data_IF_671978515996
#
_entry.id   IF_671978515996
#
_cell.length_a   1.000
_cell.length_b   1.000
_cell.length_c   1.000
_cell.angle_alpha   90.00
_cell.angle_beta   90.00
_cell.angle_gamma   90.00
#
_symmetry.space_group_name_H-M   'P 1'
#
loop_
_entity.id
_entity.type
_entity.pdbx_description
1 polymer ?
#
# COMPACT_ATOMS: atom_id res chain seq x y z
N UNK A 1 26.75 -14.06 -14.03
CA UNK A 1 25.93 -12.40 -14.86
C UNK A 1 24.35 -12.67 -14.06
N UNK A 2 23.68 -13.40 -14.55
CA UNK A 2 22.53 -13.32 -14.10
C UNK A 2 22.19 -13.83 -12.40
N UNK A 3 22.97 -14.81 -12.73
CA UNK A 3 22.76 -15.43 -11.06
C UNK A 3 23.47 -14.53 -10.03
N UNK A 4 24.28 -13.81 -9.88
CA UNK A 4 25.08 -13.08 -8.96
C UNK A 4 24.11 -11.70 -8.87
N UNK A 5 23.29 -11.21 -9.82
CA UNK A 5 22.37 -10.27 -9.82
C UNK A 5 21.22 -10.41 -8.69
N UNK A 6 20.87 -11.77 -8.95
CA UNK A 6 20.08 -12.24 -7.43
C UNK A 6 19.90 -12.15 -6.25
N UNK A 7 21.58 -12.67 -5.96
CA UNK A 7 22.07 -12.54 -4.80
C UNK A 7 22.25 -11.40 -4.36
N UNK A 8 22.71 -10.20 -5.19
CA UNK A 8 22.84 -8.81 -4.71
C UNK A 8 21.64 -8.18 -4.17
N UNK A 9 20.20 -8.61 -4.96
CA UNK A 9 18.72 -8.36 -4.15
C UNK A 9 18.85 -8.78 -3.03
N UNK A 10 19.29 -9.66 -2.27
CA UNK A 10 19.37 -10.67 -0.89
C UNK A 10 20.14 -9.91 -0.01
N UNK A 11 21.01 -9.03 -0.23
CA UNK A 11 22.02 -8.46 0.92
C UNK A 11 21.24 -7.00 1.16
N UNK A 12 20.69 -6.78 2.24
CA UNK A 12 19.89 -5.23 2.40
C UNK A 12 20.74 -3.94 1.77
N UNK A 13 22.01 -4.05 2.21
CA UNK A 13 22.42 -3.00 1.78
C UNK A 13 22.92 -2.75 0.57
N UNK A 14 23.37 -3.69 -1.01
CA UNK A 14 23.52 -3.83 -1.90
C UNK A 14 23.01 -2.58 -2.99
N UNK A 15 21.61 -2.78 -2.76
CA UNK A 15 20.48 -2.33 -4.05
C UNK A 15 20.57 -0.46 -3.37
N UNK A 16 21.16 0.02 -2.35
CA UNK A 16 21.02 1.63 -1.91
C UNK A 16 22.74 1.57 -2.45
N UNK A 17 23.85 0.49 -1.47
CA UNK A 17 25.36 0.83 -2.35
C UNK A 17 25.03 1.42 -4.14
N UNK A 18 24.72 0.41 -4.88
CA UNK A 18 24.82 0.29 -5.91
C UNK A 18 23.95 1.59 -6.52
N UNK A 19 23.10 3.02 -5.87
CA UNK A 19 22.15 3.83 -6.55
C UNK A 19 23.37 5.03 -5.82
N UNK A 20 24.51 4.61 -4.86
CA UNK A 20 25.80 5.40 -4.51
C UNK A 20 25.47 6.12 -3.33
N UNK A 21 24.55 5.55 -2.42
CA UNK A 21 23.93 5.68 -1.32
C UNK A 21 24.90 4.82 -0.37
N UNK A 22 25.25 5.51 0.75
CA UNK A 22 26.02 4.43 1.79
C UNK A 22 25.26 4.10 2.37
N UNK A 23 25.35 2.46 3.55
CA UNK A 23 24.47 1.71 3.50
C UNK A 23 24.87 1.44 5.29
N UNK A 24 23.80 1.51 6.41
CA UNK A 24 24.38 0.90 7.71
C UNK A 24 23.01 0.01 8.05
N UNK A 25 23.11 -0.88 8.73
CA UNK A 25 22.27 -1.80 9.08
C UNK A 25 22.08 -3.39 8.52
N UNK A 26 20.97 -3.81 8.87
CA UNK A 26 19.87 -3.88 9.91
C UNK A 26 20.56 -3.63 11.36
N UNK A 27 20.17 -2.36 11.82
CA UNK A 27 19.66 -1.95 13.63
C UNK A 27 18.68 -2.39 14.08
N UNK A 28 18.84 -2.79 15.43
CA UNK A 28 17.26 -2.85 15.89
C UNK A 28 16.89 -1.54 16.56
N UNK A 29 15.76 -1.28 15.34
CA UNK A 29 15.12 0.42 15.91
C UNK A 29 14.72 0.61 16.93
N UNK A 30 14.84 -0.64 17.80
CA UNK A 30 14.13 -0.11 19.43
C UNK A 30 15.43 -0.15 20.46
N UNK A 31 16.74 -0.24 19.54
CA UNK A 31 17.67 0.39 20.94
C UNK A 31 18.52 1.22 20.55
N UNK A 32 17.73 2.23 21.69
CA UNK A 32 18.36 3.85 21.49
C UNK A 32 20.04 3.62 21.41
N UNK A 33 20.75 3.00 21.72
CA UNK A 33 22.18 2.85 21.63
C UNK A 33 22.73 2.24 20.17
N UNK A 34 22.18 1.95 19.39
CA UNK A 34 22.51 1.41 18.74
C UNK A 34 21.96 2.44 17.57
N UNK A 35 20.64 3.20 17.21
CA UNK A 35 20.48 4.05 16.75
C UNK A 35 21.38 5.35 16.43
N UNK A 36 21.81 5.48 17.99
CA UNK A 36 23.11 6.98 18.85
C UNK A 36 24.27 6.49 17.61
N UNK A 37 24.48 5.46 18.07
CA UNK A 37 25.97 4.54 17.26
C UNK A 37 25.93 4.93 15.58
N UNK A 38 24.28 4.55 14.75
CA UNK A 38 24.45 4.84 12.89
C UNK A 38 24.51 5.85 13.20
N UNK A 39 23.49 6.71 13.58
CA UNK A 39 23.38 8.24 13.33
C UNK A 39 24.57 9.34 13.34
N UNK A 40 25.51 8.86 14.62
CA UNK A 40 27.20 9.44 14.51
C UNK A 40 27.73 8.94 13.32
N UNK A 41 27.71 7.91 12.78
CA UNK A 41 29.19 6.69 11.68
C UNK A 41 27.98 7.96 10.71
N UNK A 42 26.79 7.73 10.29
CA UNK A 42 26.31 8.50 9.10
C UNK A 42 26.49 9.76 9.30
N UNK A 43 26.21 10.71 9.85
CA UNK A 43 26.70 11.74 10.11
C UNK A 43 28.71 12.47 10.00
N UNK A 44 29.25 11.37 9.99
CA UNK A 44 30.38 11.56 9.82
C UNK A 44 30.70 11.04 8.35
N UNK A 45 30.43 10.26 7.98
CA UNK A 45 30.47 9.84 7.12
C UNK A 45 30.60 11.27 5.65
N UNK A 46 30.12 12.21 6.34
CA UNK A 46 29.46 12.93 5.05
C UNK A 46 29.12 13.01 3.61
N UNK A 47 28.47 11.67 3.67
CA UNK A 47 27.96 11.26 1.75
C UNK A 47 26.06 11.08 2.63
N UNK A 48 25.44 11.17 1.21
CA UNK A 48 23.75 10.21 1.33
C UNK A 48 24.03 9.05 2.31
N UNK A 49 23.33 8.62 3.26
CA UNK A 49 23.39 7.09 3.97
C UNK A 49 21.66 6.70 4.06
N UNK A 50 21.66 5.55 4.00
CA UNK A 50 20.66 4.55 4.00
C UNK A 50 21.13 4.13 5.75
N UNK A 51 20.38 4.59 6.71
CA UNK A 51 20.10 3.77 8.11
C UNK A 51 18.74 2.57 7.87
N UNK A 52 19.26 1.49 7.77
CA UNK A 52 18.03 0.77 7.82
C UNK A 52 18.11 -0.23 9.34
N UNK A 53 16.51 0.63 9.58
CA UNK A 53 16.05 0.19 11.27
C UNK A 53 15.11 -0.41 11.14
N UNK A 54 15.04 -1.78 11.65
CA UNK A 54 13.99 -2.82 11.92
C UNK A 54 13.15 -2.50 13.42
N UNK A 55 12.04 -2.18 13.09
CA UNK A 55 11.05 -1.85 13.90
C UNK A 55 9.44 -2.82 14.33
N UNK A 56 9.04 -2.75 15.13
CA UNK A 56 7.43 -3.39 15.69
C UNK A 56 6.20 -2.30 15.23
N UNK A 57 5.82 -2.05 14.19
CA UNK A 57 4.18 -1.30 14.36
C UNK A 57 3.65 -1.78 15.68
N UNK A 58 3.32 -0.01 16.15
CA UNK A 58 2.87 -0.42 17.77
C UNK A 58 3.48 -0.23 18.70
N UNK A 59 4.86 -0.57 18.41
CA UNK A 59 5.64 -0.91 20.04
C UNK A 59 5.78 -0.25 21.27
N UNK A 60 5.25 -0.53 22.37
CA UNK A 60 4.90 0.16 23.63
C UNK A 60 3.46 -0.05 24.03
N UNK A 61 2.99 -0.69 22.94
CA UNK A 61 1.62 -0.95 23.04
C UNK A 61 1.19 -2.38 23.03
N UNK A 62 1.30 -3.34 23.89
CA UNK A 62 1.06 -4.96 23.63
C UNK A 62 -0.10 -4.92 22.43
N UNK A 63 -1.22 -4.09 22.49
CA UNK A 63 -2.50 -4.74 21.70
C UNK A 63 -2.52 -3.94 20.01
N UNK A 64 -1.20 -3.56 20.27
CA UNK A 64 -1.29 -3.02 18.63
C UNK A 64 -0.14 -3.05 18.48
N UNK A 65 0.88 -4.29 18.88
CA UNK A 65 2.51 -4.42 18.13
C UNK A 65 2.07 -5.66 17.11
N UNK A 66 2.28 -5.16 16.09
CA UNK A 66 2.55 -6.11 15.40
C UNK A 66 1.91 -5.77 14.18
N UNK A 67 1.03 -6.82 13.35
CA UNK A 67 0.55 -6.70 11.98
C UNK A 67 -1.05 -6.47 11.96
N UNK A 68 -1.39 -5.16 13.01
CA UNK A 68 -2.71 -4.93 13.10
C UNK A 68 -3.25 -3.84 12.35
N UNK A 69 -3.39 -3.86 11.32
CA UNK A 69 -4.13 -2.34 10.34
C UNK A 69 -4.92 -2.02 11.06
N UNK A 70 -5.90 -2.63 11.92
CA UNK A 70 -6.71 -1.39 12.58
C UNK A 70 -6.52 -0.70 13.42
N UNK A 71 -4.74 -0.67 13.67
CA UNK A 71 -4.28 0.32 14.50
C UNK A 71 -3.54 1.55 14.02
N UNK A 72 -3.43 1.43 12.42
CA UNK A 72 -2.71 2.25 11.60
C UNK A 72 -3.37 3.72 11.94
N UNK A 73 -4.94 3.80 12.57
CA UNK A 73 -5.46 5.08 12.71
C UNK A 73 -6.75 4.60 13.66
N UNK A 74 -6.66 4.58 14.72
CA UNK A 74 -8.35 4.67 15.97
C UNK A 74 -8.56 5.70 15.92
N UNK A 75 -9.76 6.09 16.33
CA UNK A 75 -10.62 7.02 17.17
C UNK A 75 -10.36 7.14 18.45
N UNK A 76 -11.08 8.08 19.58
CA UNK A 76 -10.83 7.22 21.01
C UNK A 76 -11.15 5.97 21.53
N UNK A 77 -10.08 5.07 22.36
CA UNK A 77 -10.24 3.83 22.62
C UNK A 77 -10.27 3.92 24.10
N UNK A 78 -10.29 2.94 24.85
CA UNK A 78 -9.87 2.20 26.01
C UNK A 78 -8.72 2.06 26.31
N UNK A 79 -7.44 2.74 26.94
CA UNK A 79 -5.93 2.04 26.89
C UNK A 79 -5.53 0.70 27.29
N UNK A 80 -6.40 0.14 28.19
CA UNK A 80 -6.20 -1.16 29.49
C UNK A 80 -7.15 -2.19 28.19
N UNK A 81 -8.00 -2.06 27.45
CA UNK A 81 -8.82 -3.09 26.54
C UNK A 81 -8.79 -3.48 25.17
N UNK A 82 -8.37 -1.84 24.83
CA UNK A 82 -8.32 -1.45 23.19
C UNK A 82 -9.47 -1.64 22.44
N UNK A 83 -10.65 -1.23 23.80
CA UNK A 83 -12.11 -1.40 22.80
C UNK A 83 -11.94 0.34 22.64
N UNK A 84 -13.00 0.84 21.61
CA UNK A 84 -13.72 1.97 20.97
C UNK A 84 -14.23 2.41 21.88
N UNK A 85 -14.46 3.78 22.36
CA UNK A 85 -15.37 4.43 22.79
C UNK A 85 -16.41 4.19 22.07
N UNK A 86 -17.86 3.68 22.38
CA UNK A 86 -19.05 3.29 21.48
C UNK A 86 -19.22 4.63 20.07
N UNK A 87 -19.54 3.62 19.40
CA UNK A 87 -19.72 4.44 18.20
C UNK A 87 -21.27 4.38 18.02
N UNK A 88 -22.45 5.45 17.90
CA UNK A 88 -23.57 5.05 17.86
C UNK A 88 -24.16 4.43 16.39
N UNK A 89 -25.22 3.42 16.27
CA UNK A 89 -25.54 3.18 14.84
C UNK A 89 -24.98 3.69 13.65
N UNK A 90 -23.75 3.57 12.70
CA UNK A 90 -23.33 4.09 12.04
C UNK A 90 -23.78 3.18 10.36
N UNK A 91 -24.37 4.55 10.02
CA UNK A 91 -25.10 4.21 8.58
C UNK A 91 -23.69 3.53 8.06
N UNK A 92 -24.03 3.09 6.93
CA UNK A 92 -22.77 1.71 6.08
C UNK A 92 -22.56 3.28 5.11
N UNK A 93 -21.08 2.72 5.61
CA UNK A 93 -19.95 4.08 4.49
C UNK A 93 -20.07 3.88 3.08
N UNK A 94 -19.81 4.90 2.64
CA UNK A 94 -19.59 4.86 1.30
C UNK A 94 -18.98 3.54 0.72
N UNK A 95 -17.71 3.28 0.91
CA UNK A 95 -16.37 2.60 1.01
C UNK A 95 -17.41 0.92 0.92
N UNK A 96 -18.10 0.89 1.94
CA UNK A 96 -18.98 -0.31 2.51
C UNK A 96 -20.03 -0.96 1.32
N UNK A 97 -21.08 0.13 1.04
CA UNK A 97 -21.65 0.37 -0.31
C UNK A 97 -21.33 -0.30 -1.71
N UNK A 98 -19.85 0.31 -1.47
CA UNK A 98 -19.13 -0.09 -3.05
C UNK A 98 -18.59 -1.20 -3.14
N UNK A 99 -17.92 -1.72 -2.19
CA UNK A 99 -17.30 -2.97 -1.52
C UNK A 99 -18.46 -3.82 -2.06
N UNK A 100 -19.29 -4.28 -1.18
CA UNK A 100 -20.44 -4.80 -1.32
C UNK A 100 -21.26 -5.40 -2.67
N UNK A 101 -21.35 -4.06 -3.11
CA UNK A 101 -21.95 -3.91 -5.04
C UNK A 101 -20.91 -4.57 -6.05
N UNK A 102 -19.38 -4.05 -5.91
CA UNK A 102 -18.56 -4.74 -6.80
C UNK A 102 -18.19 -6.31 -6.53
N UNK A 103 -18.55 -7.07 -5.11
CA UNK A 103 -18.26 -8.22 -4.98
C UNK A 103 -19.31 -8.79 -5.72
N UNK A 104 -20.93 -8.27 -5.69
CA UNK A 104 -21.52 -8.93 -6.00
C UNK A 104 -21.51 -8.90 -7.33
N UNK A 105 -20.89 -8.42 -8.20
CA UNK A 105 -20.58 -8.00 -9.68
C UNK A 105 -19.64 -8.74 -10.14
N UNK A 106 -18.80 -8.84 -9.27
CA UNK A 106 -17.28 -9.95 -9.45
C UNK A 106 -18.09 -11.55 -9.53
N UNK A 107 -19.00 -11.81 -8.36
CA UNK A 107 -19.56 -12.96 -8.44
C UNK A 107 -20.26 -13.41 -9.54
N UNK A 108 -20.59 -12.71 -10.45
CA UNK A 108 -21.46 -12.55 -12.00
C UNK A 108 -20.87 -12.82 -12.84
N UNK A 109 -19.98 -11.99 -12.85
CA UNK A 109 -18.72 -11.46 -14.41
C UNK A 109 -17.38 -11.66 -14.27
N UNK A 110 -16.93 -12.90 -14.80
CA UNK A 110 -14.99 -13.26 -14.60
C UNK A 110 -14.61 -11.86 -14.92
N UNK A 111 -14.70 -11.20 -15.84
CA UNK A 111 -14.09 -10.02 -16.50
C UNK A 111 -14.13 -8.94 -15.65
N UNK A 112 -14.65 -9.02 -14.62
CA UNK A 112 -14.65 -7.98 -13.90
C UNK A 112 -13.07 -7.80 -13.34
N UNK A 113 -12.41 -7.30 -12.60
CA UNK A 113 -10.59 -7.10 -12.39
C UNK A 113 -10.96 -5.85 -11.11
N UNK A 114 -9.93 -5.92 -10.63
CA UNK A 114 -9.66 -4.19 -9.35
C UNK A 114 -8.58 -4.17 -9.21
N UNK A 115 -7.85 -3.01 -8.74
CA UNK A 115 -6.62 -3.04 -8.14
C UNK A 115 -6.64 -1.83 -6.80
N UNK A 116 -5.83 -1.95 -5.68
CA UNK A 116 -5.79 -0.31 -5.14
C UNK A 116 -4.48 -0.41 -4.67
N UNK A 117 -3.97 0.99 -4.65
CA UNK A 117 -2.44 1.32 -4.19
C UNK A 117 -2.50 1.60 -2.57
N UNK A 118 -1.97 0.25 -1.98
CA UNK A 118 -1.80 -0.07 -0.65
C UNK A 118 -3.12 0.36 -0.08
N UNK A 119 -4.27 1.00 -0.38
CA UNK A 119 -5.71 0.76 0.47
C UNK A 119 -6.45 -0.22 0.38
N UNK A 120 -6.60 -1.50 0.58
CA UNK A 120 -7.44 -2.77 0.37
C UNK A 120 -8.66 -2.42 1.67
N UNK A 121 -8.09 -2.04 2.62
CA UNK A 121 -9.66 -1.86 3.86
C UNK A 121 -9.75 -0.43 3.90
N UNK A 122 -9.33 0.67 3.13
CA UNK A 122 -9.29 2.05 3.09
C UNK A 122 -10.53 2.18 1.96
N UNK A 123 -10.13 1.36 1.11
CA UNK A 123 -11.51 1.35 -0.31
C UNK A 123 -11.90 0.32 -0.76
N UNK A 124 -11.91 -0.64 0.71
CA UNK A 124 -13.10 -1.76 0.51
C UNK A 124 -12.41 -3.09 -0.30
N UNK A 125 -11.44 -2.83 -0.66
CA UNK A 125 -11.13 -3.86 -1.77
C UNK A 125 -10.40 -5.24 -1.32
N UNK A 126 -10.37 -5.48 -0.03
CA UNK A 126 -9.56 -6.53 0.87
C UNK A 126 -10.56 -7.62 0.91
N UNK A 127 -11.52 -7.45 0.90
CA UNK A 127 -13.34 -8.74 1.12
C UNK A 127 -12.66 -9.46 -0.44
N UNK A 128 -12.08 -8.24 -1.77
CA UNK A 128 -12.30 -9.48 -3.34
C UNK A 128 -10.99 -9.63 -3.32
N UNK A 129 -9.76 -9.08 -2.79
CA UNK A 129 -8.13 -9.37 -2.57
C UNK A 129 -8.78 -10.99 -2.23
N UNK A 130 -9.19 -11.05 -1.24
CA UNK A 130 -9.79 -12.34 -0.53
C UNK A 130 -10.31 -13.55 -1.40
N UNK A 131 -11.62 -13.09 -1.55
CA UNK A 131 -12.44 -13.81 -2.20
C UNK A 131 -11.72 -14.51 -4.09
N UNK A 132 -11.06 -13.03 -4.57
CA UNK A 132 -10.88 -13.19 -6.15
C UNK A 132 -9.18 -12.90 -6.63
N UNK A 133 -8.38 -13.61 -5.83
CA UNK A 133 -6.79 -12.92 -5.46
C UNK A 133 -6.33 -12.80 -7.24
N UNK A 134 -6.80 -13.87 -8.22
CA UNK A 134 -6.73 -13.44 -9.38
C UNK A 134 -6.79 -12.88 -10.09
N UNK A 135 -8.04 -12.20 -9.75
CA UNK A 135 -8.62 -10.73 -10.62
C UNK A 135 -8.74 -9.10 -9.65
N UNK A 136 -8.12 -9.44 -8.32
CA UNK A 136 -7.84 -8.29 -7.41
C UNK A 136 -6.90 -8.18 -7.02
N UNK A 137 -5.99 -7.01 -6.71
CA UNK A 137 -4.59 -7.18 -6.31
C UNK A 137 -4.34 -5.98 -5.72
N UNK A 138 -3.31 -5.64 -4.54
CA UNK A 138 -2.85 -4.86 -4.19
C UNK A 138 -1.44 -4.32 -5.04
N UNK A 139 -1.27 -3.15 -5.28
CA UNK A 139 -0.15 -2.79 -6.33
C UNK A 139 0.92 -1.64 -5.38
N UNK A 140 0.88 -1.99 -4.24
CA UNK A 140 1.29 -1.22 -2.82
C UNK A 140 1.00 0.35 -3.16
N UNK A 141 2.18 1.11 -2.83
CA UNK A 141 1.88 2.72 -3.19
C UNK A 141 2.42 2.87 -4.03
N UNK A 142 2.23 2.64 -5.62
CA UNK A 142 2.00 2.53 -6.46
C UNK A 142 1.15 3.17 -7.50
N UNK A 143 0.41 4.06 -7.49
CA UNK A 143 -0.89 4.68 -8.20
C UNK A 143 -0.44 4.76 -9.59
N UNK A 144 0.33 5.54 -9.92
CA UNK A 144 0.78 5.15 -11.86
C UNK A 144 0.73 3.85 -12.28
N UNK A 145 0.95 3.23 -11.33
CA UNK A 145 1.32 1.76 -11.72
C UNK A 145 -0.65 0.62 -11.93
N UNK A 146 -1.05 1.35 -10.77
CA UNK A 146 -2.03 0.92 -11.08
C UNK A 146 -3.40 1.24 -11.66
N UNK A 147 -2.82 2.65 -12.46
CA UNK A 147 -3.92 2.91 -13.13
C UNK A 147 -3.20 2.21 -14.76
N UNK A 148 -2.01 2.43 -15.01
CA UNK A 148 -1.65 2.19 -16.14
C UNK A 148 -2.33 0.49 -16.72
N UNK A 149 -1.89 -0.12 -15.31
CA UNK A 149 -1.96 -2.21 -15.27
C UNK A 149 -3.28 -1.94 -15.63
N UNK A 150 -4.26 -1.76 -15.05
CA UNK A 150 -5.88 -1.29 -15.64
C UNK A 150 -6.23 -0.75 -17.11
N UNK A 151 -5.39 0.43 -17.76
CA UNK A 151 -5.62 0.69 -19.13
C UNK A 151 -5.30 -0.95 -20.04
N UNK A 152 -4.37 -1.34 -19.58
CA UNK A 152 -4.29 -2.83 -20.44
C UNK A 152 -4.54 -4.02 -20.17
N UNK A 153 -5.44 -4.18 -18.84
CA UNK A 153 -6.70 -4.62 -18.57
C UNK A 153 -7.57 -4.74 -19.38
N UNK A 154 -8.16 -3.19 -19.54
CA UNK A 154 -9.60 -2.61 -20.35
C UNK A 154 -8.99 -3.01 -21.55
N UNK A 155 -8.06 -2.73 -22.29
CA UNK A 155 -7.55 -3.11 -23.62
C UNK A 155 -7.90 -4.10 -24.05
N UNK A 156 -8.00 -5.37 -23.20
CA UNK A 156 -7.38 -6.58 -23.30
C UNK A 156 -9.25 -7.20 -22.62
N UNK A 157 -10.46 -6.27 -22.93
CA UNK A 157 -11.56 -6.51 -22.93
C UNK A 157 -12.05 -6.73 -21.23
N UNK A 158 -11.41 -6.69 -20.30
CA UNK A 158 -11.95 -6.62 -18.71
C UNK A 158 -12.99 -5.39 -18.60
N UNK A 159 -13.01 -5.04 -17.39
CA UNK A 159 -14.12 -3.87 -16.80
C UNK A 159 -13.03 -4.03 -15.37
N UNK A 160 -12.11 -2.76 -15.22
CA UNK A 160 -11.43 -3.06 -14.41
C UNK A 160 -12.02 -1.81 -13.53
N UNK A 161 -11.30 -1.84 -12.21
CA UNK A 161 -12.11 -0.81 -11.30
C UNK A 161 -11.03 -0.29 -10.79
N UNK A 162 -10.56 0.65 -10.82
CA UNK A 162 -9.53 1.20 -9.61
C UNK A 162 -9.66 1.97 -8.69
N UNK A 163 -9.56 1.15 -7.13
CA UNK A 163 -10.35 2.22 -6.10
C UNK A 163 -9.01 2.86 -5.34
N UNK A 164 -9.56 4.00 -5.31
CA UNK A 164 -7.72 4.88 -5.17
C UNK A 164 -8.69 5.91 -4.28
N UNK A 165 -8.16 7.24 -3.51
CA UNK A 165 -8.39 8.28 -2.83
C UNK A 165 -8.37 8.81 -3.89
N UNK A 166 -9.47 10.14 -3.58
CA UNK A 166 -9.09 11.27 -4.30
C UNK A 166 -7.85 12.46 -4.46
N UNK A 167 -7.12 12.18 -2.87
CA UNK A 167 -5.65 13.05 -3.34
C UNK A 167 -4.83 11.78 -4.13
N UNK A 168 -4.47 11.12 -4.14
CA UNK A 168 -3.81 9.67 -4.53
C UNK A 168 -3.29 9.75 -5.60
N UNK A 169 -5.13 10.00 -6.28
CA UNK A 169 -4.98 9.59 -7.84
C UNK A 169 -3.98 11.00 -8.72
N UNK A 170 -4.04 12.02 -7.78
CA UNK A 170 -3.08 12.93 -9.02
C UNK A 170 -1.73 12.75 -9.13
N UNK A 171 -1.28 11.63 -8.23
CA UNK A 171 0.06 10.47 -8.73
C UNK A 171 -0.05 10.25 -9.48
N UNK A 172 -1.02 9.67 -10.70
CA UNK A 172 -1.11 9.07 -11.83
C UNK A 172 -2.19 10.18 -12.55
N UNK A 173 -1.91 11.10 -12.37
CA UNK A 173 -2.79 12.19 -13.55
C UNK A 173 -2.35 11.62 -14.94
N UNK A 174 -1.14 11.45 -14.91
CA UNK A 174 -0.66 11.27 -16.75
C UNK A 174 -1.37 10.12 -17.26
N UNK A 175 -1.27 9.13 -15.83
CA UNK A 175 -1.46 8.02 -16.86
C UNK A 175 -2.83 8.23 -16.73
N UNK A 176 -3.98 8.87 -15.91
CA UNK A 176 -5.24 8.74 -16.82
C UNK A 176 -5.86 9.19 -17.58
N UNK A 177 -4.43 10.49 -18.40
CA UNK A 177 -4.95 10.99 -19.71
C UNK A 177 -4.01 10.09 -20.59
N UNK A 178 -3.08 10.07 -20.41
CA UNK A 178 -2.13 9.23 -21.75
C UNK A 178 -2.52 7.70 -21.87
N UNK A 179 -2.47 7.20 -20.95
CA UNK A 179 -3.38 5.52 -20.97
C UNK A 179 -4.43 5.53 -20.49
N UNK A 180 -5.29 6.04 -20.52
CA UNK A 180 -6.64 5.50 -20.39
C UNK A 180 -7.79 6.57 -21.26
N UNK A 181 -7.60 7.86 -21.58
CA UNK A 181 -8.38 8.76 -21.62
C UNK A 181 -8.21 9.28 -23.28
N UNK A 182 -6.95 8.98 -23.78
CA UNK A 182 -6.53 9.14 -25.37
C UNK A 182 -6.99 7.96 -26.16
N UNK A 183 -6.83 6.79 -25.39
CA UNK A 183 -7.08 5.43 -25.88
C UNK A 183 -8.92 5.23 -26.01
N UNK A 184 -9.80 6.00 -25.08
CA UNK A 184 -10.94 6.11 -24.49
C UNK A 184 -11.29 4.71 -24.15
N UNK A 185 -10.77 4.02 -23.33
CA UNK A 185 -10.40 2.89 -22.49
C UNK A 185 -11.13 2.77 -21.39
N UNK A 186 -12.29 1.61 -21.39
CA UNK A 186 -13.42 1.54 -20.28
C UNK A 186 -12.56 1.32 -19.07
N UNK A 187 -12.40 2.42 -18.45
CA UNK A 187 -11.52 2.09 -16.69
C UNK A 187 -12.64 2.75 -15.95
N UNK A 188 -12.77 1.67 -15.05
CA UNK A 188 -13.98 2.65 -13.79
C UNK A 188 -12.59 3.52 -12.96
N UNK A 189 -12.86 4.64 -12.19
CA UNK A 189 -12.43 5.25 -11.25
C UNK A 189 -13.01 4.95 -10.01
N UNK A 190 -12.92 4.31 -8.46
CA UNK A 190 -13.73 4.23 -7.69
C UNK A 190 -12.94 5.16 -6.93
N UNK A 191 -12.99 6.32 -6.74
CA UNK A 191 -12.55 7.94 -5.69
C UNK A 191 -13.13 7.75 -4.31
N UNK A 192 -12.77 7.49 -3.38
CA UNK A 192 -12.84 7.70 -2.32
C UNK A 192 -12.43 8.84 -1.35
N UNK A 193 -12.35 9.08 -0.39
CA UNK A 193 -12.34 10.31 0.23
C UNK A 193 -12.20 11.55 -0.89
N UNK A 194 -12.96 12.22 -1.30
CA UNK A 194 -13.29 13.01 -2.35
C UNK A 194 -13.97 13.68 -1.59
#
# INVERSE_FOLDING_TARGET
KRFEESFKLITPGLLFEELGLEYIGPIDGHNLGEIISALKQAKAMQKPCVIHAQTIKGKGYALAEGKHAKWHGVGAFDIDSGESVKKSDAKKSATEIFSKNLLDLASKYENIVGVTAAMPSGTGLDKLIEKYPNRFWDVAIAEQHAVTSMAAMAKEGFKPFIAIYSTFLQRAYDQVIHDCAIMNLNVVFAMDRA
#
